data_IF_782938969440
#
_entry.id   IF_782938969440
#
_cell.length_a   1.000
_cell.length_b   1.000
_cell.length_c   1.000
_cell.angle_alpha   90.00
_cell.angle_beta   90.00
_cell.angle_gamma   90.00
#
_symmetry.space_group_name_H-M   'P 1'
#
loop_
_entity.id
_entity.type
_entity.pdbx_description
1 polymer ?
#
# COMPACT_ATOMS: atom_id res chain seq x y z
N UNK A 1 28.47 0.45 -29.02
CA UNK A 1 27.20 -0.07 -28.97
C UNK A 1 26.21 1.45 -28.12
N UNK A 2 25.12 1.56 -29.45
CA UNK A 2 23.99 2.45 -29.02
C UNK A 2 23.35 2.12 -28.11
N UNK A 3 23.02 2.75 -26.76
CA UNK A 3 22.24 2.52 -25.73
C UNK A 3 20.93 2.49 -26.41
N UNK A 4 20.08 1.97 -26.37
CA UNK A 4 18.24 1.90 -26.67
C UNK A 4 18.14 3.97 -26.27
N UNK A 5 17.19 4.04 -26.95
CA UNK A 5 16.46 5.31 -26.57
C UNK A 5 15.73 5.12 -25.91
N UNK A 6 15.49 5.57 -24.75
CA UNK A 6 14.61 5.90 -23.54
C UNK A 6 13.65 5.75 -23.68
N UNK A 7 12.37 4.92 -22.96
CA UNK A 7 10.98 4.76 -23.66
C UNK A 7 9.95 5.71 -22.47
N UNK A 8 9.48 6.51 -24.07
CA UNK A 8 8.45 7.60 -23.30
C UNK A 8 7.18 7.19 -22.29
N UNK A 9 7.55 7.66 -21.39
CA UNK A 9 6.30 6.93 -20.53
C UNK A 9 5.49 7.88 -19.99
N UNK A 10 3.66 8.06 -20.47
CA UNK A 10 2.81 8.60 -19.07
C UNK A 10 2.13 8.14 -18.54
N UNK A 11 2.08 8.67 -17.09
CA UNK A 11 1.62 7.75 -16.11
C UNK A 11 0.47 8.46 -15.65
N UNK A 12 -0.48 7.46 -15.41
CA UNK A 12 -1.92 7.77 -14.95
C UNK A 12 -2.40 7.01 -13.51
N UNK A 13 -2.99 7.59 -13.11
CA UNK A 13 -3.32 7.35 -11.60
C UNK A 13 -4.53 6.40 -11.82
N UNK A 14 -4.90 4.80 -11.18
CA UNK A 14 -5.66 4.50 -11.53
C UNK A 14 -6.12 2.79 -10.30
N UNK A 15 -7.28 2.96 -9.81
CA UNK A 15 -7.84 1.98 -9.12
C UNK A 15 -7.46 0.79 -9.54
N UNK A 16 -6.56 0.08 -8.67
CA UNK A 16 -6.16 -1.38 -9.34
C UNK A 16 -6.59 -2.67 -7.93
N UNK A 17 -7.82 -2.20 -6.89
CA UNK A 17 -8.60 -3.09 -6.41
C UNK A 17 -9.21 -4.09 -6.68
N UNK A 18 -10.48 -3.59 -7.62
CA UNK A 18 -11.04 -4.08 -7.95
C UNK A 18 -11.44 -3.84 -9.66
N UNK A 19 -11.78 -4.97 -10.70
CA UNK A 19 -11.66 -4.62 -12.14
C UNK A 19 -13.10 -3.97 -11.97
N UNK A 20 -14.12 -4.04 -11.02
CA UNK A 20 -15.40 -3.36 -11.66
C UNK A 20 -15.45 -1.88 -11.36
N UNK A 21 -14.08 -1.31 -10.25
CA UNK A 21 -13.80 0.13 -10.06
C UNK A 21 -13.16 0.65 -10.76
N UNK A 22 -11.79 0.34 -11.33
CA UNK A 22 -11.03 0.83 -12.47
C UNK A 22 -10.80 2.45 -12.92
N UNK A 23 -11.12 2.96 -11.94
CA UNK A 23 -11.48 4.91 -11.97
C UNK A 23 -9.85 4.85 -12.32
N UNK A 24 -9.82 6.15 -12.66
CA UNK A 24 -8.59 7.22 -13.10
C UNK A 24 -8.68 8.55 -12.86
N UNK A 25 -7.78 8.82 -12.69
CA UNK A 25 -7.43 9.99 -12.09
C UNK A 25 -6.01 10.64 -11.94
N UNK A 26 -6.08 12.34 -12.19
CA UNK A 26 -4.79 13.14 -12.44
C UNK A 26 -3.81 13.26 -11.55
N UNK A 27 -4.26 12.65 -10.34
CA UNK A 27 -3.00 12.87 -9.41
C UNK A 27 -3.15 11.75 -8.59
N UNK A 28 -1.96 11.45 -7.88
CA UNK A 28 -1.72 10.05 -6.82
C UNK A 28 -2.67 10.79 -5.59
N UNK A 29 -2.72 11.94 -5.42
CA UNK A 29 -3.48 12.13 -4.31
C UNK A 29 -5.18 11.62 -4.11
N UNK A 30 -5.64 11.75 -5.43
CA UNK A 30 -7.07 11.37 -5.51
C UNK A 30 -7.36 9.96 -5.54
N UNK A 31 -5.97 9.66 -6.21
CA UNK A 31 -6.34 8.16 -5.90
C UNK A 31 -6.22 7.50 -4.76
N UNK A 32 -5.56 7.82 -4.01
CA UNK A 32 -5.21 7.70 -2.24
C UNK A 32 -6.95 8.22 -1.83
N UNK A 33 -7.45 9.35 -1.90
CA UNK A 33 -8.71 9.42 -1.85
C UNK A 33 -9.33 8.36 -2.15
N UNK A 34 -9.88 7.85 -3.00
CA UNK A 34 -10.64 7.03 -3.93
C UNK A 34 -10.30 5.73 -3.00
N UNK A 35 -9.18 4.78 -2.70
CA UNK A 35 -8.87 3.89 -2.23
C UNK A 35 -9.09 3.82 -0.80
N UNK A 36 -8.90 5.30 -0.19
CA UNK A 36 -9.60 5.13 1.23
C UNK A 36 -11.12 5.16 1.35
N UNK A 37 -11.98 5.73 0.47
CA UNK A 37 -13.12 6.11 0.75
C UNK A 37 -13.85 4.94 0.29
N UNK A 38 -13.35 4.58 -0.90
CA UNK A 38 -13.97 3.38 -1.59
C UNK A 38 -13.12 1.84 -1.30
N UNK A 39 -12.49 1.63 -0.73
CA UNK A 39 -11.65 0.32 -0.70
C UNK A 39 -11.20 0.49 0.79
N UNK A 40 -11.61 1.19 1.41
CA UNK A 40 -11.04 0.91 3.39
C UNK A 40 -9.42 1.27 3.15
N UNK A 41 -8.78 1.53 1.96
CA UNK A 41 -7.34 1.46 2.47
C UNK A 41 -7.31 2.42 3.68
N UNK A 42 -5.82 2.25 4.15
CA UNK A 42 -5.02 3.39 5.29
C UNK A 42 -4.15 3.71 4.62
N UNK A 43 -4.36 5.20 4.13
CA UNK A 43 -2.60 5.76 3.91
C UNK A 43 -2.56 7.25 4.85
N UNK A 44 -1.24 7.04 5.41
CA UNK A 44 -0.41 8.40 6.36
C UNK A 44 -1.27 9.41 5.73
N UNK A 45 -1.36 10.63 6.57
CA UNK A 45 -1.40 11.89 6.72
C UNK A 45 -0.20 12.06 5.74
N UNK A 46 0.83 11.90 5.84
CA UNK A 46 1.76 12.55 4.87
C UNK A 46 2.38 11.24 4.42
N UNK A 47 2.48 11.55 2.82
CA UNK A 47 3.14 11.09 2.30
C UNK A 47 4.41 11.60 1.62
N UNK A 48 5.68 11.12 2.08
CA UNK A 48 6.91 11.76 0.87
C UNK A 48 6.80 12.29 -0.40
N UNK A 49 6.57 13.51 -0.65
CA UNK A 49 6.07 14.31 -2.10
C UNK A 49 7.86 14.38 -2.44
N UNK A 50 8.19 13.31 -3.45
CA UNK A 50 9.57 12.55 -3.70
C UNK A 50 9.22 13.39 -5.30
N UNK A 51 9.84 13.95 -5.69
CA UNK A 51 9.66 14.41 -7.10
C UNK A 51 9.96 13.18 -8.21
N UNK A 52 8.77 12.26 -9.13
CA UNK A 52 9.13 11.48 -9.78
C UNK A 52 10.46 11.71 -10.81
N UNK A 53 11.44 11.33 -10.84
CA UNK A 53 12.75 11.43 -11.70
C UNK A 53 12.63 10.33 -13.01
N UNK A 54 13.02 10.76 -14.18
CA UNK A 54 13.36 10.18 -15.28
C UNK A 54 14.54 9.12 -14.77
N UNK A 55 14.10 7.95 -15.37
CA UNK A 55 15.58 7.11 -15.72
C UNK A 55 16.30 6.96 -16.79
N UNK A 56 17.50 5.86 -16.89
CA UNK A 56 17.88 5.52 -17.99
C UNK A 56 17.29 4.54 -19.05
N UNK A 57 15.99 4.42 -18.54
CA UNK A 57 15.58 3.26 -19.37
C UNK A 57 14.24 4.33 -19.85
N UNK A 58 13.17 5.23 -18.42
CA UNK A 58 12.11 6.02 -18.86
C UNK A 58 12.64 7.32 -19.10
N UNK A 59 11.64 8.07 -19.88
CA UNK A 59 11.53 9.54 -19.38
C UNK A 59 9.80 9.86 -19.20
N UNK A 60 9.30 10.56 -18.40
CA UNK A 60 8.15 10.97 -18.20
C UNK A 60 7.79 11.99 -19.10
N UNK A 61 7.24 11.76 -19.83
CA UNK A 61 6.36 13.11 -20.20
C UNK A 61 4.85 13.54 -19.66
N UNK A 62 4.24 14.83 -19.44
CA UNK A 62 3.36 15.10 -18.64
C UNK A 62 1.89 14.87 -19.03
N UNK A 63 1.90 14.39 -20.15
CA UNK A 63 0.47 14.34 -21.19
C UNK A 63 0.72 12.86 -21.69
N UNK A 64 -0.09 12.52 -22.49
CA UNK A 64 -0.17 11.41 -23.18
C UNK A 64 0.19 11.61 -24.87
N UNK A 65 1.06 11.22 -25.65
CA UNK A 65 1.55 11.16 -27.14
C UNK A 65 1.43 10.30 -27.50
N UNK A 66 1.29 10.27 -28.88
CA UNK A 66 1.97 9.11 -30.04
C UNK A 66 2.87 8.10 -29.96
N UNK A 67 3.96 8.68 -29.59
CA UNK A 67 5.38 7.88 -28.70
C UNK A 67 5.38 7.33 -27.18
N UNK A 68 4.60 7.77 -26.51
CA UNK A 68 4.45 7.31 -25.05
C UNK A 68 3.65 6.24 -24.59
N UNK A 69 4.26 5.29 -23.96
CA UNK A 69 3.32 4.32 -23.39
C UNK A 69 2.99 4.94 -22.17
N UNK A 70 1.53 4.33 -22.01
CA UNK A 70 0.88 4.82 -20.61
C UNK A 70 1.31 3.35 -19.52
N UNK A 71 1.88 4.20 -18.28
CA UNK A 71 2.35 3.49 -16.89
C UNK A 71 0.86 3.71 -15.56
N UNK A 72 0.91 3.05 -15.05
CA UNK A 72 0.42 2.91 -14.04
C UNK A 72 0.80 3.19 -12.53
N UNK A 73 0.36 4.69 -12.28
CA UNK A 73 1.61 4.91 -10.84
C UNK A 73 1.20 4.11 -9.29
N UNK A 74 2.17 3.59 -8.75
CA UNK A 74 1.71 3.36 -7.54
C UNK A 74 1.42 4.58 -6.41
N UNK A 75 0.32 4.32 -5.87
CA UNK A 75 -0.31 5.38 -5.12
C UNK A 75 0.82 5.76 -3.60
N UNK A 76 1.53 4.60 -3.30
CA UNK A 76 2.61 4.33 -2.30
C UNK A 76 4.20 4.79 -2.51
N UNK A 77 4.15 4.61 -3.56
CA UNK A 77 5.55 4.89 -4.11
C UNK A 77 5.86 6.20 -4.64
N UNK A 78 7.08 6.63 -4.70
CA UNK A 78 7.62 7.63 -5.65
C UNK A 78 7.86 7.37 -7.18
N UNK A 79 8.60 6.20 -7.26
CA UNK A 79 9.75 5.77 -8.59
C UNK A 79 8.80 4.43 -9.10
N UNK A 80 7.73 3.90 -8.21
CA UNK A 80 7.66 2.75 -8.81
C UNK A 80 6.22 2.89 -9.88
N UNK A 81 6.38 2.40 -11.05
CA UNK A 81 5.24 2.47 -12.19
C UNK A 81 5.24 0.88 -13.16
N UNK A 82 3.96 0.48 -13.64
CA UNK A 82 3.76 -0.59 -13.96
C UNK A 82 3.40 -0.34 -15.34
N UNK A 83 3.91 -1.25 -16.45
CA UNK A 83 3.06 -1.17 -17.89
C UNK A 83 1.35 -1.98 -17.47
N UNK A 84 1.12 -2.76 -16.56
CA UNK A 84 -0.62 -3.69 -16.13
C UNK A 84 -0.71 -2.96 -15.08
N UNK A 85 -2.11 -3.07 -14.80
CA UNK A 85 -2.58 -2.97 -13.45
C UNK A 85 -2.08 -3.99 -12.39
N UNK A 86 -2.12 -5.37 -12.90
CA UNK A 86 -2.12 -6.38 -11.93
C UNK A 86 -0.92 -6.45 -11.49
N UNK A 87 0.52 -6.07 -12.28
CA UNK A 87 1.78 -5.87 -11.52
C UNK A 87 1.92 -5.02 -10.89
N UNK A 88 1.10 -3.80 -10.59
CA UNK A 88 1.04 -2.55 -9.55
C UNK A 88 0.23 -3.53 -8.43
N UNK A 89 -1.08 -4.29 -8.61
CA UNK A 89 -1.79 -4.31 -7.52
C UNK A 89 -0.97 -5.59 -6.76
N UNK A 90 -0.07 -6.32 -7.92
CA UNK A 90 0.89 -7.47 -7.10
C UNK A 90 1.77 -6.69 -6.22
N UNK A 91 2.59 -5.77 -6.42
CA UNK A 91 3.67 -5.14 -6.36
C UNK A 91 3.07 -3.98 -4.66
N UNK A 92 1.82 -3.89 -4.92
CA UNK A 92 0.91 -2.92 -3.88
C UNK A 92 0.88 -3.86 -2.36
N UNK A 93 0.53 -4.89 -2.52
CA UNK A 93 -0.04 -6.51 -1.85
C UNK A 93 1.39 -7.12 -1.13
N UNK A 94 2.42 -6.52 -1.93
CA UNK A 94 3.68 -7.13 -1.33
C UNK A 94 4.59 -6.65 -0.49
N UNK A 95 4.44 -4.81 -1.36
CA UNK A 95 5.54 -3.90 -0.73
C UNK A 95 4.99 -2.57 -0.10
N UNK A 96 3.38 -2.98 0.07
CA UNK A 96 2.82 -1.89 0.90
C UNK A 96 1.40 -2.37 1.50
N UNK A 97 1.56 -3.65 1.82
CA UNK A 97 0.42 -4.83 2.79
C UNK A 97 -0.03 -4.20 3.71
N UNK A 98 0.73 -3.29 4.52
CA UNK A 98 0.02 -2.63 5.64
C UNK A 98 -0.65 -1.38 5.41
N UNK A 99 -0.97 -1.51 4.13
CA UNK A 99 -1.72 -0.09 4.12
C UNK A 99 -3.21 -1.07 2.99
N UNK A 100 -2.92 -2.07 3.05
CA UNK A 100 -4.30 -2.78 3.07
C UNK A 100 -5.68 -2.93 4.15
N UNK A 101 -6.74 -3.03 3.27
CA UNK A 101 -7.78 -2.97 4.75
C UNK A 101 -7.26 -3.69 5.71
N UNK A 102 -7.75 -3.47 6.73
CA UNK A 102 -8.04 -4.96 7.86
C UNK A 102 -8.80 -6.03 7.04
N UNK A 103 -8.30 -7.08 6.21
CA UNK A 103 -9.51 -7.79 6.16
C UNK A 103 -9.61 -8.57 7.74
N UNK A 104 -10.69 -8.29 8.27
CA UNK A 104 -11.47 -8.89 9.23
C UNK A 104 -11.56 -10.37 9.16
N UNK A 105 -10.53 -11.11 8.91
CA UNK A 105 -11.05 -12.65 9.29
C UNK A 105 -11.39 -13.28 10.36
N UNK A 106 -12.64 -13.09 10.41
CA UNK A 106 -13.50 -13.51 11.92
C UNK A 106 -13.22 -14.98 11.43
N UNK A 107 -12.60 -15.72 11.70
CA UNK A 107 -12.71 -17.04 12.06
C UNK A 107 -11.59 -17.52 13.04
N UNK A 108 -11.61 -17.55 14.35
CA UNK A 108 -11.10 -18.18 15.31
C UNK A 108 -11.20 -20.03 14.83
N UNK A 109 -10.49 -20.59 15.79
CA UNK A 109 -11.30 -21.67 16.88
C UNK A 109 -10.08 -21.61 18.00
N UNK A 110 -10.30 -21.19 18.82
CA UNK A 110 -9.26 -21.51 20.26
C UNK A 110 -9.38 -23.16 20.48
N UNK A 111 -8.28 -23.30 20.78
CA UNK A 111 -7.48 -24.48 21.66
C UNK A 111 -5.71 -24.66 21.58
N UNK A 112 -5.44 -24.85 22.31
CA UNK A 112 -5.22 -25.37 23.79
C UNK A 112 -3.62 -25.37 23.87
N UNK A 113 -3.00 -24.97 24.71
CA UNK A 113 -1.69 -25.60 25.31
C UNK A 113 -0.10 -25.35 24.62
N UNK A 114 1.13 -25.12 25.33
CA UNK A 114 1.16 -25.62 26.53
C UNK A 114 2.92 -24.52 26.77
N UNK A 115 2.31 -23.16 28.09
CA UNK A 115 3.57 -23.29 29.14
C UNK A 115 4.31 -22.77 28.94
N UNK A 116 5.40 -21.92 29.71
CA UNK A 116 4.90 -21.82 31.35
C UNK A 116 4.82 -20.65 32.02
N UNK A 117 4.03 -20.43 33.03
CA UNK A 117 3.81 -19.45 34.28
C UNK A 117 5.17 -19.33 35.04
N UNK A 118 5.51 -18.04 35.26
CA UNK A 118 6.48 -17.74 36.28
C UNK A 118 6.08 -16.09 36.80
N UNK A 119 6.04 -15.77 38.04
CA UNK A 119 5.36 -14.72 38.53
C UNK A 119 4.66 -13.25 38.47
N UNK A 120 3.60 -13.82 39.20
CA UNK A 120 2.90 -12.68 40.09
C UNK A 120 3.09 -13.11 41.68
N UNK A 121 3.31 -11.79 42.20
CA UNK A 121 3.01 -10.99 43.02
C UNK A 121 2.36 -9.74 43.25
N UNK A 122 1.68 -9.30 43.54
CA UNK A 122 1.55 -8.05 43.84
C UNK A 122 0.82 -8.28 45.32
N UNK A 123 1.17 -6.82 46.59
CA UNK A 123 1.19 -6.69 47.66
C UNK A 123 -0.17 -6.70 48.64
N UNK A 124 0.23 -7.03 49.92
CA UNK A 124 -0.49 -7.05 51.01
C UNK A 124 -2.06 -6.99 50.39
N UNK A 125 -2.55 -7.81 51.60
CA UNK A 125 -3.94 -7.25 52.58
C UNK A 125 -3.16 -8.16 53.70
N UNK A 126 -3.38 -6.72 55.00
CA UNK A 126 -3.36 -7.18 56.31
C UNK A 126 -5.19 -7.41 57.09
N UNK A 127 -5.24 -8.59 57.80
CA UNK A 127 -6.59 -8.42 58.51
C UNK A 127 -6.32 -9.65 60.01
N UNK A 128 -5.42 -8.83 60.99
CA UNK A 128 -5.50 -9.69 62.45
C UNK A 128 -7.09 -10.16 62.57
N UNK A 129 -7.62 -11.14 62.88
CA UNK A 129 -8.08 -11.79 63.88
C UNK A 129 -8.52 -12.90 64.32
N UNK A 130 -7.73 -13.83 65.40
CA UNK A 130 -8.47 -14.73 66.03
C UNK A 130 -8.13 -14.81 67.25
N UNK A 131 -9.19 -14.61 68.54
CA UNK A 131 -9.23 -15.37 69.60
C UNK A 131 -8.42 -15.47 70.64
#
# INVERSE_FOLDING_TARGET
MSQPNPTLIYMTYRCFYDEKCNKEYSAAQWLREHLKSKHDFVFPSQMTKGRRRCSEQFVIVPKSCKHAQQHFSCPGCTTCHFADLNDLDSHFRVVHGDLLPDHDQENTPISSSSGQDESVTPSTIDYSNNL
#
